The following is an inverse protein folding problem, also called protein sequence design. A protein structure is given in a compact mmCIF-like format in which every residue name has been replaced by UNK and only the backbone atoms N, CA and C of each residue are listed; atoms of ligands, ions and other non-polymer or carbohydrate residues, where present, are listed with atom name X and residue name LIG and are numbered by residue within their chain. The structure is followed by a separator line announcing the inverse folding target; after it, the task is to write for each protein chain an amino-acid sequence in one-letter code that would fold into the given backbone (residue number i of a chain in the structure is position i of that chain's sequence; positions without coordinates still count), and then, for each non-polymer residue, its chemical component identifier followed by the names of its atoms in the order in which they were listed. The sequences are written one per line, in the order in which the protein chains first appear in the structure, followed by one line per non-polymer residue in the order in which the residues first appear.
data_IF_941834019462
#
_entry.id   IF_941834019462
#
_cell.length_a   1.000
_cell.length_b   1.000
_cell.length_c   1.000
_cell.angle_alpha   90.00
_cell.angle_beta   90.00
_cell.angle_gamma   90.00
#
_symmetry.space_group_name_H-M   'P 1'
#
loop_
_entity.id
_entity.type
_entity.pdbx_description
1 polymer ?
#
# COMPACT_ATOMS: atom_id res chain seq x y z
N UNK A 1 -30.71 -43.12 -44.77
CA UNK A 1 -29.59 -42.62 -44.22
C UNK A 1 -29.76 -41.19 -43.73
N UNK A 2 -30.57 -40.90 -42.59
CA UNK A 2 -30.48 -39.76 -41.82
C UNK A 2 -29.37 -39.51 -41.02
N UNK A 3 -28.74 -37.95 -41.31
CA UNK A 3 -27.39 -37.53 -39.99
C UNK A 3 -28.36 -36.71 -39.02
N UNK A 4 -28.34 -37.21 -38.19
CA UNK A 4 -29.03 -36.41 -36.65
C UNK A 4 -27.87 -35.70 -36.21
N UNK A 5 -27.89 -34.33 -36.71
CA UNK A 5 -26.98 -33.62 -36.15
C UNK A 5 -26.74 -32.91 -34.85
N UNK A 6 -26.26 -33.30 -33.54
CA UNK A 6 -26.77 -33.15 -32.14
C UNK A 6 -25.80 -31.80 -32.27
N UNK A 7 -26.66 -30.34 -31.89
CA UNK A 7 -25.87 -29.05 -31.42
C UNK A 7 -25.67 -29.60 -29.91
N UNK A 8 -24.48 -29.65 -29.03
CA UNK A 8 -23.93 -29.31 -28.16
C UNK A 8 -23.55 -27.93 -27.65
N UNK A 9 -24.86 -27.53 -27.04
CA UNK A 9 -25.16 -26.15 -26.30
C UNK A 9 -23.90 -26.30 -25.04
N UNK A 10 -22.75 -25.62 -25.12
CA UNK A 10 -21.52 -25.68 -24.12
C UNK A 10 -22.13 -24.47 -23.32
N UNK A 11 -22.63 -24.40 -21.69
CA UNK A 11 -22.88 -23.62 -20.59
C UNK A 11 -21.82 -23.62 -20.67
N UNK A 12 -21.43 -22.01 -20.98
CA UNK A 12 -20.54 -20.76 -20.36
C UNK A 12 -20.89 -20.57 -18.82
N UNK A 13 -20.47 -21.46 -18.21
CA UNK A 13 -20.72 -20.97 -16.85
C UNK A 13 -20.00 -19.67 -16.40
N UNK A 14 -20.24 -18.51 -16.33
CA UNK A 14 -20.09 -17.38 -16.07
C UNK A 14 -19.51 -17.24 -14.47
N UNK A 15 -18.27 -18.06 -14.70
CA UNK A 15 -17.31 -17.55 -13.45
C UNK A 15 -17.68 -16.24 -12.84
N UNK A 16 -18.52 -15.76 -11.66
CA UNK A 16 -18.61 -14.96 -11.17
C UNK A 16 -17.56 -14.76 -10.78
N UNK A 17 -16.35 -13.57 -11.09
CA UNK A 17 -15.42 -12.69 -10.94
C UNK A 17 -15.94 -12.65 -9.31
N UNK A 18 -15.90 -13.49 -8.27
CA UNK A 18 -15.61 -12.81 -6.46
C UNK A 18 -14.68 -11.12 -6.65
N UNK A 19 -15.24 -10.53 -6.08
CA UNK A 19 -15.17 -9.13 -6.13
C UNK A 19 -13.54 -9.28 -4.82
N UNK A 20 -12.53 -8.87 -5.87
CA UNK A 20 -11.46 -9.19 -4.40
C UNK A 20 -11.88 -8.18 -3.12
N UNK A 21 -11.43 -8.58 -2.08
CA UNK A 21 -11.53 -8.66 -1.26
C UNK A 21 -10.91 -6.98 -1.14
N UNK A 22 -11.49 -6.05 -0.30
CA UNK A 22 -10.95 -4.51 0.31
C UNK A 22 -9.91 -4.82 1.00
N UNK A 23 -8.63 -3.77 0.68
CA UNK A 23 -7.48 -3.97 1.39
C UNK A 23 -7.68 -3.31 2.49
N UNK A 24 -7.12 -4.30 3.48
CA UNK A 24 -7.30 -3.46 4.93
C UNK A 24 -5.85 -3.42 5.53
N UNK A 25 -5.15 -2.33 5.07
CA UNK A 25 -3.69 -2.23 5.39
C UNK A 25 -3.16 -1.72 6.77
N UNK A 26 -2.04 -2.07 6.97
CA UNK A 26 -1.46 -1.68 8.37
C UNK A 26 0.30 -1.77 8.61
N UNK A 27 0.69 -0.21 8.35
CA UNK A 27 2.12 -0.18 8.48
C UNK A 27 2.74 -0.60 9.88
N UNK A 28 3.72 -1.30 10.01
CA UNK A 28 4.71 -1.59 10.52
C UNK A 28 5.80 -1.53 10.68
N UNK A 29 6.60 -0.06 11.12
CA UNK A 29 7.68 0.72 10.93
C UNK A 29 8.86 0.19 11.46
N UNK A 30 8.86 -0.54 13.01
CA UNK A 30 9.49 -1.24 13.92
C UNK A 30 9.35 -2.58 14.11
N UNK A 31 9.97 -3.01 12.89
CA UNK A 31 10.25 -4.42 12.69
C UNK A 31 10.79 -5.23 13.96
N UNK A 32 11.96 -4.18 14.32
CA UNK A 32 12.58 -5.02 15.83
C UNK A 32 11.75 -5.29 16.93
N UNK A 33 10.62 -4.39 17.33
CA UNK A 33 9.26 -4.60 18.39
C UNK A 33 8.45 -5.74 17.87
N UNK A 34 8.45 -6.50 16.57
CA UNK A 34 7.57 -7.27 16.41
C UNK A 34 8.19 -8.80 16.59
N UNK A 35 9.88 -8.64 16.40
CA UNK A 35 10.77 -9.48 16.39
C UNK A 35 11.19 -10.17 17.84
N UNK A 36 11.27 -8.93 19.04
CA UNK A 36 11.29 -8.87 20.02
C UNK A 36 11.53 -9.99 21.21
N UNK A 37 10.11 -10.83 20.77
CA UNK A 37 9.75 -12.13 21.71
C UNK A 37 9.00 -12.89 20.58
N UNK A 38 8.37 -14.21 20.88
CA UNK A 38 7.83 -14.86 20.06
C UNK A 38 5.83 -14.98 20.06
N UNK A 39 5.75 -13.86 21.29
CA UNK A 39 4.69 -13.41 21.56
C UNK A 39 4.17 -12.05 20.98
N UNK A 40 5.39 -11.00 20.59
CA UNK A 40 5.41 -9.82 19.74
C UNK A 40 4.35 -9.98 18.52
N UNK A 41 5.13 -10.96 17.85
CA UNK A 41 4.25 -11.46 16.43
C UNK A 41 3.08 -11.92 16.67
N UNK A 42 2.64 -12.93 17.91
CA UNK A 42 0.98 -12.95 17.94
C UNK A 42 0.54 -12.20 18.41
N UNK A 43 0.93 -10.94 19.16
CA UNK A 43 0.24 -9.70 19.18
C UNK A 43 0.08 -8.76 18.20
N UNK A 44 0.62 -9.17 17.10
CA UNK A 44 0.59 -8.13 15.96
C UNK A 44 -0.36 -9.09 15.19
N UNK A 45 -0.39 -10.34 14.76
CA UNK A 45 -1.63 -11.02 14.62
C UNK A 45 -2.74 -11.37 15.30
N UNK A 46 -2.56 -10.87 16.37
CA UNK A 46 -4.24 -10.50 17.17
C UNK A 46 -4.41 -9.13 17.29
N UNK A 47 -3.44 -8.29 17.02
CA UNK A 47 -4.37 -6.27 16.57
C UNK A 47 -4.74 -6.83 15.15
N UNK A 48 -4.16 -7.29 14.14
CA UNK A 48 -4.50 -7.32 12.79
C UNK A 48 -6.49 -8.07 12.59
N UNK A 49 -5.84 -9.30 13.97
CA UNK A 49 -7.65 -9.83 13.19
C UNK A 49 -8.86 -9.04 14.29
N UNK A 50 -8.69 -8.25 15.40
CA UNK A 50 -9.22 -7.90 15.82
C UNK A 50 -9.86 -6.33 15.31
N UNK A 51 -9.17 -5.85 14.15
CA UNK A 51 -8.74 -4.84 13.24
C UNK A 51 -9.90 -4.87 12.33
N UNK A 52 -9.39 -6.05 11.57
CA UNK A 52 -9.82 -7.00 10.30
C UNK A 52 -9.22 -6.70 9.54
N UNK A 53 -7.65 -6.57 10.19
CA UNK A 53 -6.40 -6.12 8.87
C UNK A 53 -6.21 -7.02 8.20
N UNK A 54 -6.27 -7.12 7.13
CA UNK A 54 -5.50 -8.08 5.81
C UNK A 54 -4.31 -8.43 5.26
N UNK A 55 -3.73 -6.74 5.39
CA UNK A 55 -2.10 -6.98 4.65
C UNK A 55 -1.77 -5.68 5.65
N UNK A 56 0.07 -6.39 5.74
CA UNK A 56 0.63 -5.82 6.33
C UNK A 56 1.61 -5.06 6.19
N UNK A 57 1.92 -4.08 5.96
CA UNK A 57 3.28 -3.17 5.09
C UNK A 57 4.49 -3.52 5.73
N UNK A 58 5.34 -4.27 6.09
CA UNK A 58 6.91 -4.51 7.35
C UNK A 58 8.07 -4.26 7.09
N UNK A 59 8.26 -2.89 7.69
CA UNK A 59 9.68 -2.60 6.79
C UNK A 59 10.55 -3.37 7.07
N UNK A 60 11.41 -3.19 6.07
CA UNK A 60 12.38 -4.36 5.93
C UNK A 60 13.68 -3.94 5.27
N UNK A 61 14.82 -3.62 6.63
CA UNK A 61 15.76 -3.13 5.66
C UNK A 61 17.29 -4.79 5.19
N UNK A 62 17.17 -5.00 4.05
CA UNK A 62 18.67 -5.78 3.98
C UNK A 62 19.87 -5.67 3.88
N UNK A 63 20.04 -4.50 4.32
CA UNK A 63 21.58 -4.30 4.42
C UNK A 63 21.56 -4.32 6.20
N UNK A 64 20.84 -4.67 6.46
CA UNK A 64 20.89 -4.71 8.25
C UNK A 64 20.19 -5.77 8.54
N UNK A 65 20.04 -6.68 7.98
CA UNK A 65 19.24 -8.05 8.87
C UNK A 65 20.51 -8.90 8.26
N UNK A 66 20.87 -9.92 9.25
CA UNK A 66 21.71 -10.78 9.30
C UNK A 66 20.53 -11.98 9.52
N UNK A 67 21.10 -13.42 9.67
CA UNK A 67 20.56 -14.49 9.11
C UNK A 67 19.67 -14.91 9.87
N UNK A 68 19.77 -14.70 11.24
CA UNK A 68 19.04 -14.76 12.61
C UNK A 68 17.74 -13.45 12.36
N UNK A 69 17.87 -12.50 12.24
CA UNK A 69 16.58 -11.49 11.81
C UNK A 69 16.16 -11.76 10.36
N UNK A 70 16.59 -12.78 9.43
CA UNK A 70 16.01 -13.03 8.60
C UNK A 70 15.09 -14.62 8.18
N UNK A 71 15.60 -15.11 9.63
CA UNK A 71 14.71 -16.21 9.62
C UNK A 71 13.50 -16.11 10.72
N UNK A 72 13.64 -14.92 11.30
CA UNK A 72 12.32 -14.08 12.58
C UNK A 72 11.65 -13.35 11.61
N UNK A 73 11.75 -13.08 10.61
CA UNK A 73 11.28 -12.38 9.89
C UNK A 73 10.27 -13.20 8.82
N UNK A 74 10.83 -13.91 8.44
CA UNK A 74 10.46 -15.27 7.66
C UNK A 74 9.07 -16.14 8.88
N UNK A 75 9.85 -15.98 9.96
CA UNK A 75 8.57 -16.98 11.36
C UNK A 75 7.13 -15.72 11.30
N UNK A 76 7.55 -14.49 11.37
CA UNK A 76 6.40 -13.44 11.32
C UNK A 76 5.36 -13.26 9.98
N UNK A 77 5.72 -13.86 9.10
CA UNK A 77 5.34 -13.93 8.06
C UNK A 77 4.58 -14.86 7.77
N UNK A 78 5.14 -16.08 8.13
CA UNK A 78 4.34 -17.44 7.99
C UNK A 78 3.41 -17.92 9.17
N UNK A 79 3.51 -16.77 10.36
CA UNK A 79 2.56 -16.23 11.32
C UNK A 79 1.38 -15.90 10.52
N UNK A 80 1.34 -14.57 10.09
CA UNK A 80 0.62 -13.82 9.39
C UNK A 80 -0.17 -14.85 8.30
N UNK A 81 0.42 -15.20 7.63
CA UNK A 81 0.10 -16.19 6.39
C UNK A 81 -1.22 -17.31 6.65
N UNK A 82 -0.55 -17.70 7.89
CA UNK A 82 -1.64 -18.60 8.34
C UNK A 82 -3.23 -18.34 9.22
N UNK A 83 -2.99 -16.46 9.03
CA UNK A 83 -4.07 -16.35 9.61
C UNK A 83 -4.33 -15.42 8.14
N UNK A 84 -4.53 -15.51 6.73
CA UNK A 84 -4.76 -15.28 5.95
C UNK A 84 -4.35 -13.66 5.60
N UNK A 85 -3.40 -13.25 6.33
CA UNK A 85 -2.99 -11.55 6.31
C UNK A 85 -1.72 -12.06 5.38
N UNK A 86 -1.69 -10.53 4.25
CA UNK A 86 -0.72 -10.48 3.34
C UNK A 86 0.51 -9.89 4.02
N UNK A 87 1.85 -10.07 3.47
CA UNK A 87 2.45 -9.35 4.10
C UNK A 87 3.69 -8.60 3.10
N UNK A 88 3.67 -7.26 2.66
CA UNK A 88 4.29 -6.38 1.64
C UNK A 88 5.90 -5.97 2.45
N UNK A 89 6.90 -6.40 1.70
CA UNK A 89 8.07 -5.12 2.55
C UNK A 89 7.98 -4.17 2.30
N UNK A 90 8.16 -3.35 2.91
CA UNK A 90 8.07 -1.70 3.16
C UNK A 90 9.43 -1.40 3.18
N UNK A 91 9.81 -0.88 1.85
CA UNK A 91 10.68 -0.23 1.82
C UNK A 91 10.85 1.72 1.61
N UNK A 92 11.53 1.80 2.41
CA UNK A 92 11.52 3.51 2.77
C UNK A 92 12.32 4.18 2.12
N UNK A 93 12.55 5.06 1.57
CA UNK A 93 13.93 6.39 0.91
C UNK A 93 13.10 7.89 0.69
N UNK A 94 14.13 9.05 1.07
CA UNK A 94 13.53 10.23 0.88
C UNK A 94 14.21 10.43 -0.51
N UNK A 95 15.25 10.01 -0.83
CA UNK A 95 16.43 10.21 -1.37
C UNK A 95 16.29 9.09 -3.37
N UNK A 96 15.62 8.18 -3.45
CA UNK A 96 15.55 7.08 -4.32
C UNK A 96 14.60 7.11 -5.40
N UNK A 97 13.97 8.65 -5.73
CA UNK A 97 14.04 9.38 -7.05
C UNK A 97 15.10 9.80 -7.61
N UNK A 98 16.10 10.17 -6.72
CA UNK A 98 17.30 10.81 -7.42
C UNK A 98 18.28 9.68 -8.32
N UNK A 99 18.37 9.61 -9.41
CA UNK A 99 19.03 8.71 -10.60
C UNK A 99 20.56 8.55 -9.98
N UNK A 100 20.91 6.94 -9.85
CA UNK A 100 22.53 6.66 -9.44
C UNK A 100 22.40 6.05 -7.60
N UNK A 101 23.70 6.09 -7.04
CA UNK A 101 23.56 5.56 -6.04
C UNK A 101 22.02 5.40 -5.16
N UNK A 102 21.32 6.27 -4.88
CA UNK A 102 20.33 6.12 -3.91
C UNK A 102 19.11 5.33 -4.76
N UNK A 103 18.76 5.23 -6.01
CA UNK A 103 18.11 4.28 -6.93
C UNK A 103 18.60 2.87 -6.90
N UNK A 104 20.12 2.88 -7.04
CA UNK A 104 20.71 1.55 -7.71
C UNK A 104 20.48 1.15 -6.02
N UNK A 105 20.80 1.47 -4.54
CA UNK A 105 20.26 1.00 -3.70
C UNK A 105 19.14 0.60 -3.14
N UNK A 106 17.86 1.29 -3.71
CA UNK A 106 16.57 0.65 -3.83
C UNK A 106 16.43 -0.23 -4.32
N UNK A 107 16.83 -0.38 -5.83
CA UNK A 107 16.73 -1.89 -6.32
C UNK A 107 17.12 -2.97 -5.88
N UNK A 108 18.88 -2.46 -5.19
CA UNK A 108 19.42 -3.87 -4.53
C UNK A 108 18.60 -4.15 -3.31
N UNK A 109 17.84 -3.61 -2.73
CA UNK A 109 16.78 -3.70 -1.95
C UNK A 109 15.49 -4.49 -2.28
N UNK A 110 15.60 -4.47 -3.24
CA UNK A 110 14.06 -4.94 -3.96
C UNK A 110 14.72 -6.43 -4.04
N UNK A 111 15.80 -6.71 -5.26
CA UNK A 111 16.46 -7.66 -5.11
C UNK A 111 16.83 -8.86 -4.33
N UNK A 112 16.80 -7.79 -3.02
CA UNK A 112 17.14 -8.68 -1.64
C UNK A 112 15.79 -9.18 -0.82
N UNK A 113 14.69 -8.41 -1.24
CA UNK A 113 13.41 -9.04 -1.24
C UNK A 113 12.80 -10.45 -1.71
N UNK A 114 13.69 -10.20 -3.19
CA UNK A 114 12.95 -11.47 -3.65
C UNK A 114 14.16 -12.79 -3.95
N UNK A 115 15.30 -12.45 -3.55
CA UNK A 115 16.20 -13.13 -2.72
C UNK A 115 15.92 -13.88 -1.24
N UNK A 116 15.42 -13.12 -0.47
CA UNK A 116 14.39 -13.63 0.59
C UNK A 116 13.61 -14.65 0.19
N UNK A 117 12.52 -13.96 -1.17
CA UNK A 117 11.66 -15.08 -0.94
C UNK A 117 11.93 -16.31 -1.98
N UNK A 118 13.11 -16.50 -2.45
CA UNK A 118 13.89 -17.54 -2.84
C UNK A 118 14.25 -18.41 -2.00
N UNK A 119 15.01 -17.99 -0.62
CA UNK A 119 15.01 -18.53 0.54
C UNK A 119 13.71 -19.25 1.07
N UNK A 120 13.10 -18.24 1.18
CA UNK A 120 11.80 -18.72 2.20
C UNK A 120 10.93 -18.58 1.54
N UNK A 121 10.04 -19.97 0.57
CA UNK A 121 8.95 -19.68 -0.32
C UNK A 121 7.65 -19.82 0.03
N UNK A 122 8.04 -20.55 1.35
CA UNK A 122 6.57 -20.45 2.26
C UNK A 122 6.36 -19.49 3.06
N UNK A 123 7.07 -18.39 3.23
CA UNK A 123 6.88 -17.41 4.07
C UNK A 123 7.55 -16.27 3.31
N UNK A 124 7.87 -15.96 2.26
CA UNK A 124 8.15 -14.58 1.40
C UNK A 124 6.86 -13.39 2.00
N UNK A 125 7.64 -12.49 1.19
CA UNK A 125 6.80 -11.02 0.79
C UNK A 125 5.94 -11.56 -0.38
N UNK A 126 4.50 -11.19 0.12
CA UNK A 126 3.71 -11.08 -0.71
C UNK A 126 3.48 -9.86 -1.99
N UNK A 127 4.17 -9.41 -1.57
CA UNK A 127 4.47 -7.67 -2.80
C UNK A 127 6.03 -6.58 -1.74
N UNK A 128 5.72 -5.69 -2.60
CA UNK A 128 6.71 -4.61 -2.56
C UNK A 128 6.19 -3.39 -1.94
N UNK A 129 6.34 -2.87 -1.29
CA UNK A 129 5.83 -1.16 -0.84
C UNK A 129 6.63 -0.43 -1.12
N UNK A 130 6.37 0.60 -1.47
CA UNK A 130 7.21 1.83 -1.65
C UNK A 130 7.05 3.17 -1.17
N UNK A 131 7.66 3.59 -0.08
CA UNK A 131 7.36 4.69 0.37
C UNK A 131 8.74 5.48 0.32
N UNK A 132 9.02 6.12 -0.82
CA UNK A 132 9.74 7.09 -1.34
C UNK A 132 9.17 8.53 -1.52
N UNK A 133 9.95 9.25 -0.47
CA UNK A 133 9.15 10.72 -0.03
C UNK A 133 10.31 12.08 -0.57
N UNK A 134 10.46 12.09 -1.50
CA UNK A 134 11.39 13.19 -2.24
C UNK A 134 10.67 14.41 -1.95
N UNK A 135 9.16 14.83 -1.48
CA UNK A 135 8.88 15.85 -1.30
C UNK A 135 9.34 16.54 0.60
N UNK A 136 10.28 15.64 1.61
CA UNK A 136 10.62 15.83 2.24
C UNK A 136 12.07 16.50 2.58
N UNK A 137 12.54 16.18 1.51
CA UNK A 137 13.58 17.32 1.06
C UNK A 137 13.69 18.49 1.11
N UNK A 138 14.10 19.65 1.53
CA UNK A 138 14.01 21.19 1.94
C UNK A 138 13.57 21.98 0.73
N UNK A 139 15.05 21.20 -0.36
CA UNK A 139 14.31 21.85 -2.14
C UNK A 139 13.21 21.38 -2.47
N UNK A 140 13.00 20.50 -2.00
CA UNK A 140 11.64 19.91 -2.78
C UNK A 140 10.14 20.41 -2.41
N UNK A 141 10.58 21.15 -0.87
CA UNK A 141 9.12 21.92 -0.27
C UNK A 141 8.35 22.68 -1.23
N UNK A 142 6.91 23.10 -0.41
CA UNK A 142 6.28 23.94 -1.03
C UNK A 142 5.42 23.67 -1.64
N UNK A 143 4.32 24.21 -1.86
CA UNK A 143 2.62 23.98 -2.63
C UNK A 143 3.31 24.09 -4.32
N UNK A 144 2.83 22.83 -4.83
CA UNK A 144 2.87 22.78 -6.26
C UNK A 144 4.31 22.15 -6.79
N UNK A 145 5.88 22.13 -5.85
CA UNK A 145 6.64 21.97 -6.18
C UNK A 145 6.65 20.07 -6.45
N UNK A 146 6.45 19.98 -7.86
CA UNK A 146 6.85 18.49 -8.02
C UNK A 146 7.62 17.87 -9.58
N UNK A 147 8.80 19.26 -8.94
CA UNK A 147 10.33 18.53 -10.15
C UNK A 147 10.52 17.34 -9.88
N UNK A 148 10.85 16.79 -8.76
CA UNK A 148 11.08 15.26 -8.32
C UNK A 148 9.95 14.15 -9.04
N UNK A 149 9.40 14.39 -9.31
CA UNK A 149 8.30 13.81 -9.92
C UNK A 149 8.67 12.58 -11.30
N UNK A 150 8.80 13.34 -11.99
CA UNK A 150 9.71 12.76 -13.43
C UNK A 150 10.21 11.25 -12.96
N UNK A 151 11.98 11.86 -11.74
CA UNK A 151 12.60 10.57 -11.69
C UNK A 151 11.91 9.66 -10.89
N UNK A 152 11.07 10.46 -9.81
CA UNK A 152 10.77 9.09 -8.74
C UNK A 152 9.53 8.42 -9.48
N UNK A 153 8.88 8.66 -10.68
CA UNK A 153 8.27 7.97 -11.97
C UNK A 153 8.59 7.00 -12.52
N UNK A 154 9.86 6.85 -12.58
CA UNK A 154 11.24 6.44 -13.49
C UNK A 154 11.43 5.32 -12.22
N UNK A 155 11.84 5.93 -10.91
CA UNK A 155 12.47 5.05 -10.25
C UNK A 155 11.09 3.91 -9.58
N UNK A 156 9.85 4.35 -9.86
CA UNK A 156 8.88 3.23 -9.70
C UNK A 156 8.67 2.23 -11.25
N UNK A 157 8.94 2.80 -12.31
CA UNK A 157 9.09 1.86 -13.56
C UNK A 157 9.96 0.88 -13.11
N UNK A 158 11.23 1.16 -12.88
CA UNK A 158 12.73 0.11 -12.60
C UNK A 158 12.30 -0.75 -11.26
N UNK A 159 11.29 -0.26 -10.67
CA UNK A 159 11.35 -1.40 -9.35
C UNK A 159 10.63 -2.20 -10.02
N UNK A 160 9.18 -1.97 -10.60
CA UNK A 160 8.36 -2.62 -11.58
C UNK A 160 8.55 -3.69 -12.11
N UNK A 161 9.40 -2.93 -13.04
CA UNK A 161 9.92 -4.02 -13.93
C UNK A 161 10.60 -5.41 -13.14
N UNK A 162 11.31 -4.89 -12.13
CA UNK A 162 12.36 -5.97 -11.23
C UNK A 162 11.28 -7.25 -10.91
N UNK A 163 10.52 -5.96 -9.96
CA UNK A 163 9.15 -7.27 -9.11
C UNK A 163 8.27 -8.00 -10.21
N UNK A 164 7.63 -7.70 -11.08
CA UNK A 164 7.16 -8.02 -12.28
C UNK A 164 7.43 -9.62 -12.68
N UNK A 165 9.43 -9.49 -13.19
CA UNK A 165 9.58 -10.57 -13.82
C UNK A 165 9.42 -12.22 -12.45
N UNK A 166 9.44 -11.53 -11.24
CA UNK A 166 9.16 -12.26 -10.45
C UNK A 166 7.79 -12.47 -9.55
N UNK A 167 6.74 -11.83 -10.63
CA UNK A 167 5.67 -12.03 -9.65
C UNK A 167 5.06 -11.28 -8.73
N UNK A 168 5.89 -10.76 -8.56
CA UNK A 168 5.93 -9.90 -6.76
C UNK A 168 4.90 -8.27 -7.41
N UNK A 169 4.06 -7.96 -6.53
CA UNK A 169 2.98 -6.82 -6.72
C UNK A 169 3.90 -5.65 -6.42
N UNK A 170 4.06 -4.68 -6.71
CA UNK A 170 4.76 -3.29 -6.11
C UNK A 170 3.70 -2.27 -6.05
N UNK A 171 3.14 -1.75 -4.54
CA UNK A 171 2.48 -0.24 -4.05
C UNK A 171 3.33 0.53 -4.09
N UNK A 172 2.69 1.33 -3.83
CA UNK A 172 3.46 3.03 -3.22
C UNK A 172 2.68 3.44 -2.58
N UNK A 173 3.17 4.15 -1.61
CA UNK A 173 2.27 5.83 -0.65
C UNK A 173 2.94 6.73 -1.50
N UNK A 174 1.90 7.57 -1.81
CA UNK A 174 2.05 8.81 -2.17
C UNK A 174 1.08 10.14 -1.07
N UNK A 175 1.95 11.34 -0.68
CA UNK A 175 1.07 12.15 -0.62
C UNK A 175 0.26 12.60 -1.53
N UNK A 176 -0.93 13.29 -0.76
CA UNK A 176 -1.86 14.31 -1.56
C UNK A 176 -1.69 15.34 -2.33
N UNK A 177 -0.02 15.75 -1.69
CA UNK A 177 0.35 16.42 -2.95
C UNK A 177 0.76 16.49 -4.10
N UNK A 178 1.07 15.23 -4.55
CA UNK A 178 1.59 14.52 -5.54
C UNK A 178 0.08 14.60 -7.14
N UNK A 179 -1.22 14.93 -6.01
CA UNK A 179 -2.52 14.70 -7.09
C UNK A 179 -2.45 16.18 -7.19
N UNK A 180 -1.75 16.94 -7.12
CA UNK A 180 -2.31 18.90 -7.17
C UNK A 180 -1.05 19.44 -8.58
N UNK A 181 -0.25 17.79 -9.69
CA UNK A 181 0.06 17.89 -10.72
C UNK A 181 -1.13 18.41 -11.79
N UNK A 182 -0.81 18.78 -12.85
CA UNK A 182 -1.34 18.84 -14.05
C UNK A 182 -1.99 17.82 -14.63
N UNK A 183 -2.61 17.13 -15.16
CA UNK A 183 -3.56 16.61 -16.04
C UNK A 183 -2.26 15.10 -16.51
N UNK A 184 -1.23 15.65 -17.34
CA UNK A 184 -0.41 14.70 -17.92
C UNK A 184 0.72 13.83 -16.47
N UNK A 185 1.20 14.94 -15.39
CA UNK A 185 1.43 14.47 -14.03
C UNK A 185 0.35 13.35 -13.10
N UNK A 186 -0.64 13.82 -13.45
CA UNK A 186 -1.39 12.99 -12.51
C UNK A 186 -1.80 11.28 -13.30
N UNK A 187 -2.06 11.41 -14.82
CA UNK A 187 -2.39 10.67 -15.65
C UNK A 187 -0.72 10.00 -15.70
N UNK A 188 0.34 10.38 -15.22
CA UNK A 188 1.78 9.38 -15.33
C UNK A 188 1.73 8.64 -13.85
N UNK A 189 1.44 9.51 -12.69
CA UNK A 189 1.00 8.77 -11.42
C UNK A 189 -0.06 7.47 -11.48
N UNK A 190 -0.82 8.32 -12.18
CA UNK A 190 -2.16 7.02 -11.71
C UNK A 190 -1.89 5.47 -12.35
N UNK A 191 -0.98 5.81 -13.24
CA UNK A 191 -0.30 4.83 -14.35
C UNK A 191 0.96 3.79 -14.31
N UNK A 192 1.40 4.30 -13.44
CA UNK A 192 2.96 3.87 -12.81
C UNK A 192 3.37 2.75 -12.16
N UNK A 193 2.34 2.70 -10.89
CA UNK A 193 1.79 1.22 -10.66
C UNK A 193 0.63 0.93 -10.39
N UNK A 194 0.57 -0.33 -10.07
CA UNK A 194 -1.11 -0.95 -10.11
C UNK A 194 -1.67 -0.61 -8.86
N UNK A 195 -0.97 -0.32 -7.59
CA UNK A 195 -1.78 0.37 -6.72
C UNK A 195 -0.96 0.82 -5.64
N UNK A 196 -1.54 2.55 -5.61
CA UNK A 196 -1.19 3.24 -4.77
C UNK A 196 -2.00 3.36 -3.25
N UNK A 197 -1.12 3.74 -1.96
CA UNK A 197 -1.97 4.45 -1.00
C UNK A 197 -1.75 5.78 -1.15
N UNK A 198 -2.64 6.47 -0.87
CA UNK A 198 -2.42 7.86 -0.57
C UNK A 198 -2.77 8.45 1.01
N UNK A 199 -1.70 8.75 1.14
CA UNK A 199 -1.69 9.34 2.75
C UNK A 199 -2.00 10.54 3.03
N UNK A 200 -3.33 10.72 3.96
CA UNK A 200 -3.85 11.84 4.31
C UNK A 200 -3.72 12.04 6.05
N UNK A 201 -2.27 12.19 5.91
CA UNK A 201 -2.36 12.15 7.54
C UNK A 201 -2.19 13.67 8.39
N UNK A 202 -2.11 14.37 7.31
CA UNK A 202 -2.20 16.19 7.54
C UNK A 202 -3.32 16.46 7.60
N UNK A 203 -4.69 16.16 7.25
CA UNK A 203 -6.04 15.84 7.61
C UNK A 203 -6.61 15.87 9.48
N UNK A 204 -5.79 15.10 9.71
CA UNK A 204 -5.96 14.24 10.67
C UNK A 204 -5.29 15.06 11.80
N UNK A 205 -4.82 16.27 11.91
CA UNK A 205 -4.00 16.84 13.41
C UNK A 205 -5.67 17.66 14.16
N UNK A 206 -5.92 17.10 15.23
CA UNK A 206 -6.92 17.82 16.46
C UNK A 206 -6.23 19.40 16.72
N UNK A 207 -5.40 19.89 16.20
CA UNK A 207 -5.39 21.05 16.75
C UNK A 207 -6.33 22.12 17.52
N UNK A 208 -7.85 21.81 17.24
CA UNK A 208 -8.28 23.31 17.32
C UNK A 208 -9.57 22.63 17.82
N UNK A 209 -9.58 22.10 18.47
CA UNK A 209 -10.98 21.62 19.82
C UNK A 209 -12.16 21.48 19.50
N UNK A 210 -12.14 21.29 18.16
CA UNK A 210 -13.63 20.36 16.94
C UNK A 210 -13.99 19.13 17.63
N UNK A 211 -14.98 19.11 18.01
CA UNK A 211 -15.77 17.70 17.81
C UNK A 211 -15.15 16.87 17.21
N UNK A 212 -15.47 15.69 17.76
CA UNK A 212 -14.51 14.16 16.81
C UNK A 212 -15.00 13.96 15.93
N UNK A 213 -16.72 14.59 15.66
CA UNK A 213 -18.01 13.89 14.80
C UNK A 213 -17.47 14.92 13.35
N UNK A 214 -17.16 15.72 13.92
CA UNK A 214 -16.73 16.93 12.85
C UNK A 214 -15.50 16.75 12.33
N UNK A 215 -14.41 16.66 12.81
CA UNK A 215 -13.25 16.18 12.32
C UNK A 215 -13.29 14.52 11.62
N UNK A 216 -14.48 13.68 11.64
CA UNK A 216 -14.94 12.49 10.79
C UNK A 216 -15.32 13.26 9.71
N UNK A 217 -16.19 13.90 9.72
CA UNK A 217 -16.92 14.31 8.35
C UNK A 217 -15.49 15.18 7.50
N UNK A 218 -14.68 15.91 8.10
CA UNK A 218 -13.55 16.66 7.57
C UNK A 218 -12.76 15.80 6.73
N UNK A 219 -12.43 14.58 7.55
CA UNK A 219 -11.59 13.53 6.93
C UNK A 219 -12.31 12.66 5.43
N UNK A 220 -13.73 12.30 6.17
CA UNK A 220 -14.36 11.53 5.09
C UNK A 220 -14.93 12.75 3.52
N UNK A 221 -14.64 13.71 3.76
CA UNK A 221 -15.11 15.02 2.71
C UNK A 221 -13.61 15.25 1.69
N UNK A 222 -12.73 14.88 2.66
CA UNK A 222 -11.11 14.84 2.35
C UNK A 222 -10.43 13.79 1.53
N UNK A 223 -10.92 12.58 2.05
CA UNK A 223 -10.72 11.45 1.54
C UNK A 223 -11.50 10.97 -0.15
N UNK A 224 -13.14 11.77 0.00
CA UNK A 224 -13.88 11.94 -1.14
C UNK A 224 -13.27 12.70 -2.40
N UNK A 225 -13.02 14.09 -2.03
CA UNK A 225 -12.28 14.92 -2.39
C UNK A 225 -10.86 14.68 -3.14
N UNK A 226 -10.18 13.83 -2.63
CA UNK A 226 -8.61 13.80 -2.87
C UNK A 226 -8.61 12.42 -4.01
N UNK A 227 -9.35 11.43 -3.70
CA UNK A 227 -10.05 9.90 -4.30
C UNK A 227 -10.33 10.69 -5.41
N UNK A 228 -11.53 11.31 -5.79
CA UNK A 228 -12.23 11.86 -7.36
C UNK A 228 -11.28 12.82 -7.92
N UNK A 229 -10.14 13.81 -6.81
CA UNK A 229 -9.38 14.33 -7.77
C UNK A 229 -8.48 13.51 -8.86
N UNK A 230 -7.86 12.66 -7.93
CA UNK A 230 -6.76 11.45 -8.47
C UNK A 230 -7.54 11.21 -9.97
N UNK A 231 -8.68 10.15 -9.94
CA UNK A 231 -9.02 10.16 -11.46
C UNK A 231 -9.99 10.88 -12.29
N UNK A 232 -10.07 12.20 -11.97
CA UNK A 232 -11.02 12.89 -12.74
C UNK A 232 -10.05 13.40 -13.79
N UNK A 233 -10.47 13.34 -14.72
CA UNK A 233 -10.38 13.65 -16.44
C UNK A 233 -8.78 12.63 -17.21
N UNK A 234 -9.03 11.29 -15.88
CA UNK A 234 -7.75 10.94 -16.96
C UNK A 234 -8.59 9.85 -18.07
N UNK A 235 -7.78 9.28 -18.92
CA UNK A 235 -8.09 7.69 -19.42
C UNK A 235 -8.05 7.28 -18.88
N UNK A 236 -8.86 5.64 -18.17
CA UNK A 236 -9.42 4.95 -17.84
C UNK A 236 -8.53 3.51 -18.00
N UNK A 237 -7.82 3.31 -19.06
CA UNK A 237 -6.59 2.74 -19.52
C UNK A 237 -5.97 2.30 -18.55
N UNK A 238 -5.47 1.31 -17.40
CA UNK A 238 -4.39 0.80 -16.87
C UNK A 238 -4.26 1.79 -15.35
N UNK A 239 -5.13 2.54 -15.00
CA UNK A 239 -4.87 3.49 -14.20
C UNK A 239 -4.97 3.10 -12.69
N UNK A 240 -4.00 2.89 -11.93
CA UNK A 240 -3.76 2.28 -10.16
C UNK A 240 -5.02 2.10 -9.56
N UNK A 241 -5.30 1.36 -8.27
CA UNK A 241 -6.21 1.19 -7.84
C UNK A 241 -5.66 1.49 -6.80
N UNK A 242 -6.35 2.83 -5.74
CA UNK A 242 -6.10 3.36 -4.46
C UNK A 242 -6.76 3.19 -3.38
N UNK A 243 -5.31 2.40 -2.32
CA UNK A 243 -6.12 3.27 -1.01
C UNK A 243 -5.78 3.69 -0.32
N UNK A 244 -6.82 4.47 1.08
CA UNK A 244 -6.69 5.49 1.68
C UNK A 244 -6.43 5.81 2.55
N UNK A 245 -4.76 6.18 3.06
CA UNK A 245 -4.17 5.81 4.11
C UNK A 245 -4.31 6.99 5.26
N UNK A 246 -4.58 6.54 6.62
CA UNK A 246 -4.95 7.07 7.95
C UNK A 246 -4.19 6.91 9.42
N UNK A 247 -3.67 7.93 9.51
CA UNK A 247 -2.69 8.15 10.95
C UNK A 247 -3.63 7.92 12.28
N UNK A 248 -3.35 7.29 12.63
CA UNK A 248 -4.12 6.24 14.49
C UNK A 248 -3.66 7.19 15.18
N UNK A 249 -2.92 7.96 15.75
CA UNK A 249 -2.18 8.97 17.22
C UNK A 249 -4.04 9.79 17.78
N UNK A 250 -4.40 10.14 16.46
CA UNK A 250 -5.44 11.16 17.33
C UNK A 250 -6.86 11.19 17.39
N UNK A 251 -7.28 9.09 16.86
CA UNK A 251 -8.53 8.92 16.93
C UNK A 251 -8.43 7.45 17.53
N UNK A 252 -7.57 7.08 17.93
CA UNK A 252 -8.02 5.40 18.58
C UNK A 252 -9.50 4.83 18.62
N UNK A 253 -9.96 5.23 19.39
CA UNK A 253 -11.32 4.44 19.42
C UNK A 253 -12.16 5.02 18.00
N UNK A 254 -11.76 5.84 17.44
CA UNK A 254 -12.99 6.37 16.34
C UNK A 254 -12.44 5.99 14.88
N UNK A 255 -11.11 5.76 14.92
CA UNK A 255 -10.44 5.55 13.54
C UNK A 255 -11.44 4.23 12.83
N UNK A 256 -11.52 3.18 13.45
CA UNK A 256 -12.62 1.69 12.96
C UNK A 256 -13.32 2.17 12.51
N UNK A 257 -13.95 3.26 12.77
CA UNK A 257 -15.74 3.58 12.82
C UNK A 257 -15.40 5.33 10.98
N UNK A 258 -14.37 5.61 11.27
CA UNK A 258 -14.03 6.57 10.15
C UNK A 258 -13.61 5.85 9.17
N UNK A 259 -12.67 4.41 8.72
CA UNK A 259 -12.51 3.74 8.00
C UNK A 259 -13.59 2.99 7.68
N UNK A 260 -14.37 2.56 8.20
CA UNK A 260 -15.80 2.20 7.62
C UNK A 260 -16.46 3.00 6.81
N UNK A 261 -16.50 4.10 7.20
CA UNK A 261 -17.52 5.11 7.19
C UNK A 261 -17.06 5.54 5.40
N UNK A 262 -15.47 5.83 5.05
CA UNK A 262 -14.57 5.75 4.09
C UNK A 262 -14.83 4.55 2.65
N UNK A 263 -14.65 3.86 3.42
CA UNK A 263 -15.14 2.05 2.58
C UNK A 263 -16.52 1.99 2.44
N UNK A 264 -17.75 2.88 3.24
CA UNK A 264 -18.92 2.48 2.23
C UNK A 264 -18.98 3.99 1.49
N UNK A 265 -18.95 4.98 1.49
CA UNK A 265 -18.57 6.07 0.59
C UNK A 265 -17.75 5.70 -0.37
N UNK A 266 -17.14 5.11 -0.47
CA UNK A 266 -15.52 4.97 -2.07
C UNK A 266 -16.30 3.46 -2.41
N UNK A 267 -16.84 2.66 -1.76
CA UNK A 267 -16.91 0.99 -2.47
C UNK A 267 -17.33 0.74 -3.60
N UNK A 268 -18.07 1.96 -4.34
CA UNK A 268 -19.15 1.58 -5.07
C UNK A 268 -17.94 1.98 -6.41
N UNK A 269 -16.56 2.88 -5.93
CA UNK A 269 -16.06 3.02 -7.11
C UNK A 269 -15.17 1.83 -7.54
N UNK A 270 -15.18 1.74 -8.87
CA UNK A 270 -13.99 0.30 -8.92
C UNK A 270 -12.44 0.88 -9.51
N UNK A 271 -12.26 2.08 -8.67
CA UNK A 271 -10.27 2.17 -8.66
C UNK A 271 -10.30 1.89 -6.84
N UNK A 272 -11.15 2.07 -5.98
CA UNK A 272 -11.90 1.81 -4.50
C UNK A 272 -11.00 0.45 -3.94
N UNK A 273 -9.47 0.84 -3.68
CA UNK A 273 -8.94 -0.58 -2.79
C UNK A 273 -9.04 -0.80 -1.60
N UNK A 274 -9.34 0.07 -0.94
CA UNK A 274 -9.14 -0.04 0.59
C UNK A 274 -9.05 0.96 1.47
N UNK A 275 -8.21 0.14 2.83
CA UNK A 275 -7.80 1.59 3.51
C UNK A 275 -6.38 0.89 4.42
N UNK A 276 -5.70 1.72 4.68
CA UNK A 276 -4.35 1.71 5.45
C UNK A 276 -4.49 1.94 6.73
N UNK A 277 -3.84 1.29 7.65
CA UNK A 277 -3.72 2.18 9.11
C UNK A 277 -2.62 2.82 9.42
N UNK A 278 -1.43 3.71 9.25
CA UNK A 278 -0.49 4.60 10.15
C UNK A 278 -0.77 4.44 11.47
N UNK A 279 -0.06 3.96 12.71
CA UNK A 279 0.85 2.88 11.85
C UNK A 279 0.82 1.93 13.21
N UNK A 280 1.06 0.77 13.85
CA UNK A 280 1.06 -0.32 14.75
C UNK A 280 1.75 0.34 15.89
N UNK A 281 2.85 0.52 15.43
CA UNK A 281 3.89 0.90 17.04
C UNK A 281 3.18 2.53 17.40
N UNK A 282 2.34 2.74 16.90
CA UNK A 282 1.73 3.88 17.14
C UNK A 282 0.56 4.03 17.92
N UNK A 283 -0.12 2.49 17.94
CA UNK A 283 -1.31 1.93 17.80
C UNK A 283 -1.20 0.95 19.82
N UNK A 284 0.09 0.96 20.31
CA UNK A 284 0.28 0.30 20.92
C UNK A 284 0.77 1.23 22.88
#
# INVERSE_FOLDING_TARGET
MRLTICLLWGAISGAAFAQQPFVHGLWVWKTPSVLAAPSSGEALRNFCQSQTVNEVYLSYSPDKADATEEQEVAGVIALLHRSGIRVEALLSSVNADEPGAHRDKLLDHVRAVLEFNRKHPRSGFDGIHLDVEPQQRPENKGPGNLVFLTDLLETYREVRAVAEQNRMIVNADIPNKFLKGDLGQRQALMSSLPRLTLMLYELSNPSDGQSTSAQADKLRQASENYFNMAYQGLSEAHLAKMAIGLRTPDYESQLPNMLKTVQQDLSSNPHYLGWAWHSYNDAQ
#
